data_IF_852378441333
#
_entry.id   IF_852378441333
#
_cell.length_a   1.000
_cell.length_b   1.000
_cell.length_c   1.000
_cell.angle_alpha   90.00
_cell.angle_beta   90.00
_cell.angle_gamma   90.00
#
_symmetry.space_group_name_H-M   'P 1'
#
loop_
_entity.id
_entity.type
_entity.pdbx_description
1 polymer ?
#
# COMPACT_ATOMS: atom_id res chain seq x y z
N UNK A 1 0.49 23.48 -86.42
CA UNK A 1 1.90 24.51 -87.26
C UNK A 1 3.01 24.65 -86.04
N UNK A 2 3.99 23.44 -85.60
CA UNK A 2 5.67 24.23 -87.41
C UNK A 2 5.59 25.39 -86.09
N UNK A 3 7.20 25.62 -85.62
CA UNK A 3 8.16 25.13 -86.24
C UNK A 3 9.56 25.75 -85.30
N UNK A 4 10.71 24.94 -85.08
CA UNK A 4 11.99 25.21 -84.42
C UNK A 4 12.20 24.90 -82.95
N UNK A 5 13.11 24.33 -82.88
CA UNK A 5 14.70 23.96 -83.35
C UNK A 5 15.85 24.12 -82.75
N UNK A 6 16.65 23.21 -82.28
CA UNK A 6 18.16 23.92 -82.44
C UNK A 6 18.01 23.58 -80.36
N UNK A 7 19.33 22.55 -79.77
CA UNK A 7 20.48 21.52 -80.54
C UNK A 7 21.39 22.34 -79.52
N UNK A 8 21.86 21.26 -78.87
CA UNK A 8 22.95 20.42 -78.04
C UNK A 8 23.91 21.37 -77.44
N UNK A 9 24.75 20.87 -76.44
CA UNK A 9 25.90 19.87 -76.25
C UNK A 9 26.01 19.09 -74.82
N UNK A 10 26.49 17.74 -74.87
CA UNK A 10 27.44 17.09 -73.56
C UNK A 10 27.23 17.01 -71.96
N UNK A 11 27.24 16.02 -71.01
CA UNK A 11 27.45 15.34 -70.55
C UNK A 11 28.83 15.70 -69.37
N UNK A 12 28.88 15.41 -68.40
CA UNK A 12 28.39 14.10 -68.24
C UNK A 12 27.48 14.14 -66.42
N UNK A 13 27.69 13.27 -65.49
CA UNK A 13 27.72 11.62 -65.54
C UNK A 13 26.58 11.00 -64.48
N UNK A 14 26.67 9.64 -64.00
CA UNK A 14 26.30 9.37 -63.14
C UNK A 14 26.12 9.05 -61.59
N UNK A 15 24.80 9.58 -61.25
CA UNK A 15 24.53 8.43 -59.98
C UNK A 15 23.33 8.67 -59.18
N UNK A 16 22.76 7.29 -59.56
CA UNK A 16 21.52 6.48 -59.16
C UNK A 16 21.43 6.38 -57.44
N UNK A 17 20.97 7.21 -56.61
CA UNK A 17 20.24 6.48 -55.26
C UNK A 17 18.83 6.14 -55.08
N UNK A 18 18.29 5.70 -54.76
CA UNK A 18 17.13 5.10 -54.37
C UNK A 18 16.91 6.40 -53.04
N UNK A 19 15.01 6.67 -53.29
CA UNK A 19 14.67 6.75 -52.39
C UNK A 19 14.65 5.74 -51.33
N UNK A 20 14.52 5.28 -49.94
CA UNK A 20 14.44 4.89 -49.11
C UNK A 20 13.79 5.50 -48.43
N UNK A 21 12.54 5.37 -47.59
CA UNK A 21 11.75 5.76 -46.38
C UNK A 21 12.35 5.80 -45.54
N UNK A 22 12.06 6.53 -44.60
CA UNK A 22 12.41 6.48 -42.84
C UNK A 22 11.69 5.77 -42.67
N UNK A 23 11.42 4.11 -42.78
CA UNK A 23 10.93 3.02 -42.45
C UNK A 23 11.22 3.33 -40.62
N UNK A 24 10.48 3.60 -39.62
CA UNK A 24 10.53 3.13 -38.28
C UNK A 24 10.74 2.13 -38.24
N UNK A 25 11.91 1.11 -38.01
CA UNK A 25 12.01 -0.14 -37.64
C UNK A 25 11.21 -0.38 -36.81
N UNK A 26 9.90 -0.66 -36.39
CA UNK A 26 9.14 -1.81 -35.34
C UNK A 26 10.24 -2.25 -34.78
N UNK A 27 10.92 -2.65 -33.50
CA UNK A 27 11.50 -2.80 -32.83
C UNK A 27 11.18 -4.16 -33.24
N UNK A 28 11.26 -5.43 -33.55
CA UNK A 28 10.83 -6.57 -33.55
C UNK A 28 10.88 -6.94 -32.06
N UNK A 29 9.64 -7.92 -31.26
CA UNK A 29 9.45 -8.07 -30.40
C UNK A 29 10.58 -9.54 -30.33
N UNK A 30 11.13 -9.71 -29.38
CA UNK A 30 12.17 -10.87 -29.19
C UNK A 30 11.62 -12.04 -28.86
N UNK A 31 10.86 -12.85 -29.14
CA UNK A 31 9.84 -13.96 -29.32
C UNK A 31 10.97 -14.91 -28.58
N UNK A 32 11.51 -14.75 -27.38
CA UNK A 32 12.44 -15.93 -26.67
C UNK A 32 11.65 -16.49 -26.00
N UNK A 33 11.13 -17.82 -26.59
CA UNK A 33 10.58 -18.76 -25.24
C UNK A 33 10.86 -18.87 -23.91
N UNK A 34 11.98 -18.83 -23.70
CA UNK A 34 12.62 -19.03 -22.32
C UNK A 34 12.77 -17.30 -21.69
N UNK A 35 12.32 -16.08 -22.09
CA UNK A 35 12.03 -15.15 -21.32
C UNK A 35 11.05 -15.32 -20.18
N UNK A 36 11.39 -15.45 -19.27
CA UNK A 36 10.86 -15.71 -17.83
C UNK A 36 10.45 -14.17 -17.32
N UNK A 37 9.04 -13.65 -16.96
CA UNK A 37 8.24 -12.71 -16.46
C UNK A 37 10.06 -12.34 -15.32
N UNK A 38 10.17 -10.96 -15.33
CA UNK A 38 10.67 -10.91 -13.53
C UNK A 38 9.71 -11.05 -12.37
N UNK A 39 10.00 -10.92 -11.26
CA UNK A 39 9.38 -10.93 -10.10
C UNK A 39 8.07 -9.70 -10.06
N UNK A 40 8.67 -8.81 -10.34
CA UNK A 40 8.24 -7.32 -10.41
C UNK A 40 7.18 -7.15 -11.47
N UNK A 41 7.23 -7.65 -12.75
CA UNK A 41 6.44 -7.57 -14.13
C UNK A 41 5.47 -8.61 -13.26
N UNK A 42 5.69 -9.96 -13.03
CA UNK A 42 4.72 -10.82 -12.48
C UNK A 42 3.87 -10.59 -11.85
N UNK A 43 3.89 -9.37 -10.68
CA UNK A 43 3.64 -9.06 -9.46
C UNK A 43 2.55 -8.11 -9.79
N UNK A 44 3.22 -7.25 -10.53
CA UNK A 44 2.28 -5.58 -11.28
C UNK A 44 1.00 -6.47 -12.17
N UNK A 45 1.59 -7.65 -12.60
CA UNK A 45 0.50 -8.31 -13.63
C UNK A 45 -0.61 -8.74 -12.92
N UNK A 46 0.04 -9.82 -11.79
CA UNK A 46 -0.89 -9.95 -11.03
C UNK A 46 -2.45 -8.84 -10.48
N UNK A 47 -1.31 -7.60 -9.72
CA UNK A 47 -2.09 -6.72 -8.94
C UNK A 47 -3.72 -6.44 -10.65
N UNK A 48 -2.82 -5.71 -11.46
CA UNK A 48 -3.92 -4.96 -12.33
C UNK A 48 -4.91 -6.01 -12.91
N UNK A 49 -4.65 -6.99 -13.42
CA UNK A 49 -5.41 -7.72 -14.28
C UNK A 49 -6.00 -9.00 -13.40
N UNK A 50 -5.46 -10.01 -12.75
CA UNK A 50 -6.28 -11.08 -11.73
C UNK A 50 -7.37 -10.77 -11.70
N UNK A 51 -8.07 -11.54 -11.44
CA UNK A 51 -9.10 -11.35 -10.98
C UNK A 51 -9.68 -12.17 -9.46
N UNK A 52 -8.16 -12.68 -9.12
CA UNK A 52 -7.71 -12.98 -8.28
C UNK A 52 -7.74 -11.58 -6.55
N UNK A 53 -6.83 -10.59 -7.11
CA UNK A 53 -6.42 -9.52 -6.45
C UNK A 53 -7.75 -9.13 -6.12
N UNK A 54 -8.72 -8.76 -6.95
CA UNK A 54 -9.82 -7.89 -7.04
C UNK A 54 -10.65 -8.70 -6.11
N UNK A 55 -10.74 -10.17 -6.16
CA UNK A 55 -11.92 -10.91 -5.05
C UNK A 55 -11.34 -10.96 -4.25
N UNK A 56 -9.79 -10.98 -4.01
CA UNK A 56 -9.56 -10.80 -2.23
C UNK A 56 -9.59 -9.22 -1.73
N UNK A 57 -9.73 -8.07 -2.65
CA UNK A 57 -9.95 -6.99 -2.43
C UNK A 57 -11.47 -6.73 -1.15
N UNK A 58 -12.52 -7.09 -2.60
CA UNK A 58 -13.68 -7.49 -2.17
C UNK A 58 -13.96 -8.31 -0.99
N UNK A 59 -13.65 -9.58 -0.92
CA UNK A 59 -13.44 -10.65 0.22
C UNK A 59 -13.43 -9.75 1.72
N UNK A 60 -11.72 -9.02 2.14
CA UNK A 60 -11.40 -8.22 2.72
C UNK A 60 -12.20 -7.02 3.36
N UNK A 61 -12.86 -6.02 2.08
CA UNK A 61 -14.13 -5.63 2.71
C UNK A 61 -15.24 -6.05 3.04
N UNK A 62 -15.89 -6.83 2.55
CA UNK A 62 -16.79 -7.53 2.70
C UNK A 62 -16.70 -8.49 4.45
N UNK A 63 -15.80 -8.64 4.87
CA UNK A 63 -15.70 -9.70 6.01
C UNK A 63 -15.66 -7.87 6.47
N UNK A 64 -15.26 -6.95 6.38
CA UNK A 64 -15.09 -5.63 7.47
C UNK A 64 -16.46 -5.08 7.65
N UNK A 65 -17.36 -4.90 6.39
CA UNK A 65 -18.65 -4.89 6.70
C UNK A 65 -19.43 -5.85 7.16
N UNK A 66 -19.14 -6.87 7.48
CA UNK A 66 -19.57 -8.14 8.24
C UNK A 66 -19.01 -7.72 9.79
N UNK A 67 -18.28 -7.76 9.91
CA UNK A 67 -17.19 -7.63 11.26
C UNK A 67 -18.02 -6.17 12.18
N UNK A 68 -18.31 -5.02 10.98
CA UNK A 68 -18.62 -4.27 12.00
C UNK A 68 -20.42 -4.25 12.35
N UNK A 69 -21.24 -5.07 11.45
CA UNK A 69 -22.30 -4.94 12.01
C UNK A 69 -22.61 -6.00 12.99
N UNK A 70 -21.91 -7.13 13.33
CA UNK A 70 -21.71 -7.55 13.90
C UNK A 70 -21.20 -7.21 15.82
N UNK A 71 -20.41 -5.77 15.52
CA UNK A 71 -19.88 -4.88 16.43
C UNK A 71 -21.34 -4.24 16.70
N UNK A 72 -22.12 -3.51 15.81
CA UNK A 72 -22.76 -2.22 16.04
C UNK A 72 -24.13 -3.03 16.49
N UNK A 73 -24.43 -4.45 16.02
CA UNK A 73 -25.51 -5.38 16.73
C UNK A 73 -25.14 -6.24 18.15
N UNK A 74 -23.86 -6.22 19.10
CA UNK A 74 -23.52 -6.73 19.96
C UNK A 74 -23.11 -5.40 21.06
N UNK A 75 -22.96 -4.18 21.01
CA UNK A 75 -22.79 -3.18 21.29
C UNK A 75 -23.00 -1.82 21.30
N UNK A 76 -23.88 -1.43 22.96
CA UNK A 76 -24.76 -0.30 22.73
C UNK A 76 -23.70 0.82 22.67
N UNK A 77 -24.34 1.64 20.86
CA UNK A 77 -23.96 2.72 20.82
C UNK A 77 -24.92 4.14 20.63
N UNK A 78 -24.02 5.37 20.46
CA UNK A 78 -25.31 6.52 20.80
C UNK A 78 -24.72 7.06 19.36
N UNK A 79 -25.74 8.20 19.02
CA UNK A 79 -25.54 9.15 17.63
C UNK A 79 -25.66 10.31 18.30
N UNK A 80 -24.30 10.72 18.29
CA UNK A 80 -24.08 12.25 18.57
C UNK A 80 -23.60 13.23 17.17
N UNK A 81 -24.41 14.12 16.85
CA UNK A 81 -23.89 15.22 15.84
C UNK A 81 -23.72 14.02 14.18
N UNK A 82 -24.37 12.93 14.55
CA UNK A 82 -24.70 12.35 12.96
C UNK A 82 -23.43 11.32 13.22
N UNK A 83 -22.49 11.53 14.16
CA UNK A 83 -21.68 10.13 14.20
C UNK A 83 -21.98 9.19 15.32
N UNK A 84 -21.68 8.23 15.12
CA UNK A 84 -21.55 6.99 15.68
C UNK A 84 -20.74 6.72 16.69
N UNK A 85 -21.31 7.19 18.62
CA UNK A 85 -20.20 7.25 19.73
C UNK A 85 -20.20 5.73 20.56
N UNK A 86 -19.06 6.08 21.23
CA UNK A 86 -18.95 5.05 22.35
C UNK A 86 -19.13 5.96 23.72
N UNK A 87 -19.92 5.37 24.84
CA UNK A 87 -20.03 7.03 25.81
C UNK A 87 -18.75 6.26 26.75
N UNK A 88 -18.38 6.98 27.26
CA UNK A 88 -17.07 6.96 28.25
C UNK A 88 -17.36 8.24 29.36
N UNK A 89 -17.04 7.58 30.63
CA UNK A 89 -17.40 7.90 31.88
C UNK A 89 -15.83 7.91 32.68
N UNK A 90 -15.18 9.10 32.78
CA UNK A 90 -14.33 9.02 33.72
C UNK A 90 -14.62 10.09 34.85
N UNK A 91 -13.92 9.63 35.71
CA UNK A 91 -14.19 10.01 37.43
C UNK A 91 -12.80 10.67 37.40
N UNK A 92 -13.73 11.99 37.76
CA UNK A 92 -12.08 13.01 37.84
C UNK A 92 -11.93 13.34 39.53
N UNK A 93 -10.24 13.59 39.70
CA UNK A 93 -9.92 13.93 41.15
C UNK A 93 -10.97 14.22 42.21
N UNK A 94 -11.74 15.47 41.92
CA UNK A 94 -12.79 15.82 42.42
C UNK A 94 -13.98 14.51 42.74
N UNK A 95 -13.73 13.63 42.37
CA UNK A 95 -14.91 12.64 42.50
C UNK A 95 -15.93 12.81 41.46
N UNK A 96 -16.09 13.87 41.29
CA UNK A 96 -17.03 14.02 39.36
C UNK A 96 -16.96 12.82 38.41
N UNK A 97 -18.06 13.27 37.77
CA UNK A 97 -17.94 12.04 36.63
C UNK A 97 -18.06 13.06 35.00
N UNK A 98 -17.21 13.05 34.43
CA UNK A 98 -16.96 13.68 32.99
C UNK A 98 -17.75 12.55 32.21
N UNK A 99 -18.60 12.53 31.47
CA UNK A 99 -19.24 12.24 30.33
C UNK A 99 -18.80 12.22 29.22
N UNK A 100 -17.97 11.49 28.40
CA UNK A 100 -17.94 12.10 27.11
C UNK A 100 -18.47 10.92 25.93
N UNK A 101 -18.34 11.19 24.75
CA UNK A 101 -19.02 10.63 23.71
C UNK A 101 -17.48 10.25 22.88
N UNK A 102 -17.01 9.49 22.58
CA UNK A 102 -15.93 8.95 21.26
C UNK A 102 -16.31 8.60 20.39
N UNK A 103 -15.93 8.97 19.12
CA UNK A 103 -16.30 8.88 17.82
C UNK A 103 -15.42 7.50 17.23
N UNK A 104 -16.64 6.42 16.66
CA UNK A 104 -16.14 5.02 16.24
C UNK A 104 -15.59 5.57 14.99
N UNK A 105 -14.37 5.54 14.71
CA UNK A 105 -13.84 5.59 13.64
C UNK A 105 -13.15 3.38 12.98
N UNK A 106 -12.66 3.90 11.77
CA UNK A 106 -11.75 2.92 11.06
C UNK A 106 -10.52 3.72 10.62
N UNK A 107 -9.57 2.95 10.62
CA UNK A 107 -8.17 3.11 10.43
C UNK A 107 -7.82 2.58 9.07
N UNK A 108 -7.48 3.56 8.11
CA UNK A 108 -7.23 2.48 6.98
C UNK A 108 -5.61 3.32 6.30
N UNK A 109 -4.96 2.68 6.06
CA UNK A 109 -3.41 2.81 4.94
C UNK A 109 -3.91 3.66 3.58
N UNK A 110 -3.51 4.23 3.02
CA UNK A 110 -4.22 4.82 1.17
C UNK A 110 -3.47 3.92 0.36
N UNK A 111 -2.34 3.66 0.71
CA UNK A 111 -1.59 3.35 -0.77
C UNK A 111 -1.63 1.82 -1.10
N UNK A 112 -2.31 1.37 -1.85
CA UNK A 112 -2.80 -0.45 -2.43
C UNK A 112 -3.51 -0.92 -0.95
N UNK A 113 -4.28 0.07 -0.80
CA UNK A 113 -5.26 -0.20 0.36
C UNK A 113 -6.51 0.72 0.08
N UNK A 114 -6.40 1.87 -0.30
CA UNK A 114 -7.77 2.34 -0.84
C UNK A 114 -7.61 3.41 -2.16
N UNK A 115 -6.02 3.50 -3.03
CA UNK A 115 -5.84 4.16 -3.88
C UNK A 115 -4.64 3.05 -4.39
N UNK A 116 -5.32 2.65 -5.78
CA UNK A 116 -3.84 1.64 -6.35
C UNK A 116 -3.24 2.91 -6.99
N UNK A 117 -2.26 2.36 -6.90
CA UNK A 117 -0.88 2.92 -7.58
C UNK A 117 0.07 2.42 -8.50
N UNK A 118 -0.37 0.56 -8.83
CA UNK A 118 0.46 0.40 -9.70
C UNK A 118 0.86 0.74 -10.73
N UNK A 119 0.02 1.51 -11.64
CA UNK A 119 0.83 2.17 -12.37
C UNK A 119 1.68 3.30 -12.72
N UNK A 120 1.92 3.66 -11.20
CA UNK A 120 3.66 4.11 -11.28
C UNK A 120 4.60 3.24 -11.22
N UNK A 121 4.45 1.67 -10.47
CA UNK A 121 5.14 1.05 -10.20
C UNK A 121 5.80 0.01 -12.24
N UNK A 122 4.30 0.09 -12.89
CA UNK A 122 4.05 0.08 -14.35
C UNK A 122 5.17 0.68 -15.02
N UNK A 123 4.83 2.12 -14.85
CA UNK A 123 5.41 3.21 -15.62
C UNK A 123 6.93 2.83 -15.53
N UNK A 124 7.93 2.91 -14.32
CA UNK A 124 8.93 2.63 -13.98
C UNK A 124 9.45 1.39 -14.66
N UNK A 125 8.89 0.55 -14.81
CA UNK A 125 9.18 -0.87 -15.10
C UNK A 125 9.48 -0.93 -16.89
N UNK A 126 8.26 -0.45 -17.52
CA UNK A 126 8.04 0.14 -18.85
C UNK A 126 8.96 0.74 -19.28
N UNK A 127 9.47 1.73 -18.22
CA UNK A 127 10.88 2.88 -18.70
C UNK A 127 11.97 2.73 -18.54
N UNK A 128 11.95 1.44 -17.28
CA UNK A 128 13.05 0.53 -16.90
C UNK A 128 14.27 1.97 -16.35
N UNK A 129 13.03 2.60 -15.41
CA UNK A 129 13.98 3.69 -14.47
C UNK A 129 13.53 3.37 -13.26
N UNK A 130 14.29 3.48 -12.21
CA UNK A 130 14.28 3.21 -10.62
C UNK A 130 13.18 4.04 -9.79
N UNK A 131 12.51 3.51 -9.42
CA UNK A 131 11.65 4.40 -8.42
C UNK A 131 12.37 5.37 -8.22
N UNK A 132 11.89 6.80 -7.38
CA UNK A 132 12.35 7.42 -6.55
C UNK A 132 11.82 8.65 -6.18
N UNK A 133 11.53 9.41 -4.50
CA UNK A 133 10.60 10.55 -4.28
C UNK A 133 10.19 11.47 -5.20
N UNK A 134 10.75 11.64 -6.26
CA UNK A 134 10.54 12.95 -7.36
C UNK A 134 9.36 12.41 -7.95
N UNK A 135 9.52 10.94 -8.49
CA UNK A 135 8.90 10.63 -9.23
C UNK A 135 7.50 9.97 -8.81
N UNK A 136 7.26 9.82 -7.66
CA UNK A 136 6.52 9.49 -6.20
C UNK A 136 5.43 10.69 -6.25
N UNK A 137 6.24 11.89 -5.93
CA UNK A 137 6.08 13.43 -6.09
C UNK A 137 4.80 13.76 -7.27
N UNK A 138 5.07 13.12 -8.21
CA UNK A 138 4.94 13.69 -9.41
C UNK A 138 3.19 12.76 -9.70
N UNK A 139 3.66 11.83 -9.42
CA UNK A 139 2.34 10.67 -9.53
C UNK A 139 1.38 11.26 -8.62
N UNK A 140 1.69 11.34 -7.43
CA UNK A 140 0.74 11.84 -6.26
C UNK A 140 0.02 13.45 -6.74
N UNK A 141 0.86 14.11 -7.54
CA UNK A 141 0.32 15.37 -7.75
C UNK A 141 -0.80 14.88 -9.48
N UNK A 142 0.28 13.78 -10.04
CA UNK A 142 -1.16 13.25 -11.25
C UNK A 142 -2.27 13.29 -11.07
N UNK A 143 -2.79 12.48 -9.45
CA UNK A 143 -3.75 11.38 -8.87
C UNK A 143 -4.76 13.18 -8.34
N UNK A 144 -4.07 13.95 -7.87
CA UNK A 144 -4.88 15.10 -7.84
C UNK A 144 -5.13 15.92 -8.46
N UNK A 145 -4.36 16.17 -9.70
CA UNK A 145 -4.63 16.86 -11.01
C UNK A 145 -6.17 16.50 -12.08
N UNK A 146 -5.66 14.96 -12.53
CA UNK A 146 -6.44 14.46 -13.26
C UNK A 146 -6.78 12.77 -12.69
N UNK A 147 -8.45 13.32 -12.39
CA UNK A 147 -9.35 12.27 -12.10
C UNK A 147 -9.36 10.74 -12.38
N UNK A 148 -8.54 10.65 -14.13
CA UNK A 148 -8.44 9.51 -14.77
C UNK A 148 -7.14 8.70 -13.99
N UNK A 149 -6.08 9.16 -13.50
CA UNK A 149 -5.28 8.81 -12.52
C UNK A 149 -5.51 8.39 -11.18
N UNK A 150 -6.55 8.10 -10.51
CA UNK A 150 -7.10 7.68 -9.61
C UNK A 150 -7.89 6.63 -9.80
N UNK A 151 -7.66 5.57 -9.37
CA UNK A 151 -8.26 4.19 -9.40
C UNK A 151 -8.37 4.12 -7.44
N UNK A 152 -9.46 3.29 -7.57
CA UNK A 152 -9.88 2.69 -5.75
C UNK A 152 -9.03 1.13 -5.68
N UNK A 153 -8.78 0.89 -4.77
CA UNK A 153 -8.83 -1.01 -4.67
C UNK A 153 -10.01 -1.41 -4.74
N UNK A 154 -10.15 -2.52 -5.29
CA UNK A 154 -11.47 -2.95 -5.36
C UNK A 154 -12.30 -3.15 -4.13
N UNK A 155 -13.63 -2.13 -3.81
CA UNK A 155 -14.01 -1.97 -3.38
C UNK A 155 -14.11 -1.43 -1.98
N UNK A 156 -12.99 -0.91 -1.95
CA UNK A 156 -12.66 0.79 -0.73
C UNK A 156 -13.55 1.54 -0.55
N UNK A 157 -13.84 2.26 -1.79
CA UNK A 157 -14.51 3.54 -1.92
C UNK A 157 -16.10 3.20 -1.88
N UNK A 158 -16.72 2.24 -1.62
CA UNK A 158 -18.44 1.36 -1.20
C UNK A 158 -18.39 1.24 -0.22
N UNK A 159 -16.85 0.57 0.39
CA UNK A 159 -17.06 0.35 1.79
C UNK A 159 -16.88 1.74 3.17
N UNK A 160 -16.23 2.56 2.62
CA UNK A 160 -15.67 3.78 3.12
C UNK A 160 -17.12 4.97 3.04
N UNK A 161 -17.81 4.95 2.17
CA UNK A 161 -19.34 5.62 1.81
C UNK A 161 -19.89 4.66 2.71
N UNK A 162 -20.30 3.48 2.80
CA UNK A 162 -20.87 2.57 3.93
C UNK A 162 -20.91 3.16 5.36
N UNK A 163 -19.48 2.99 5.82
CA UNK A 163 -18.94 3.45 7.16
C UNK A 163 -19.60 4.62 7.40
N UNK A 164 -19.50 6.06 6.10
CA UNK A 164 -19.70 7.19 6.73
C UNK A 164 -21.49 7.13 7.11
N UNK A 165 -22.30 6.39 6.13
CA UNK A 165 -23.76 6.75 5.98
C UNK A 165 -24.35 5.91 7.82
N UNK A 166 -23.19 4.84 8.00
CA UNK A 166 -23.70 5.04 9.20
C UNK A 166 -23.03 5.51 10.32
N UNK A 167 -22.08 6.57 9.93
CA UNK A 167 -21.98 7.50 11.12
C UNK A 167 -20.61 7.03 11.69
N UNK A 168 -19.47 6.11 11.41
CA UNK A 168 -18.50 5.72 11.43
C UNK A 168 -17.39 6.55 10.94
N UNK A 169 -16.26 7.07 11.24
CA UNK A 169 -15.78 8.32 10.65
C UNK A 169 -14.31 7.33 9.60
N UNK A 170 -13.96 7.06 8.85
CA UNK A 170 -12.38 6.93 8.06
C UNK A 170 -11.48 7.93 8.23
N UNK A 171 -10.46 7.17 9.02
CA UNK A 171 -9.42 8.01 9.26
C UNK A 171 -8.04 7.66 8.07
N UNK A 172 -7.81 8.38 7.14
CA UNK A 172 -6.69 8.10 6.67
C UNK A 172 -5.16 8.24 7.18
N UNK A 173 -4.54 7.38 7.38
CA UNK A 173 -3.17 6.53 7.74
C UNK A 173 -2.12 6.93 7.03
N UNK A 174 -1.95 7.24 6.31
CA UNK A 174 -0.69 7.64 5.00
C UNK A 174 0.92 7.66 5.27
N UNK A 175 1.53 6.64 4.58
CA UNK A 175 3.40 7.34 4.89
C UNK A 175 3.60 8.12 3.62
N UNK A 176 2.87 8.80 3.08
CA UNK A 176 3.21 9.69 1.87
C UNK A 176 3.21 10.94 3.05
N UNK A 177 4.18 11.69 2.50
CA UNK A 177 4.72 12.80 3.33
C UNK A 177 3.69 14.14 3.08
N UNK A 178 3.78 14.83 4.29
CA UNK A 178 2.73 16.03 4.64
C UNK A 178 2.72 16.92 3.70
N UNK A 179 3.88 17.17 2.63
CA UNK A 179 4.34 17.85 1.49
C UNK A 179 3.15 17.18 0.45
N UNK A 180 2.76 16.31 0.35
CA UNK A 180 1.51 15.73 -0.21
C UNK A 180 -0.08 15.86 -0.03
N UNK A 181 -0.11 16.54 1.18
CA UNK A 181 -1.32 16.69 1.47
C UNK A 181 -2.44 16.75 0.63
N UNK A 182 -2.07 18.39 -0.40
CA UNK A 182 -3.43 18.41 -0.85
C UNK A 182 -3.67 17.96 -2.31
N UNK A 183 -2.62 17.13 -2.88
CA UNK A 183 -2.61 16.08 -3.62
C UNK A 183 -3.39 15.04 -3.70
N UNK A 184 -2.89 14.65 -2.27
CA UNK A 184 -3.79 13.51 -1.33
C UNK A 184 -5.27 13.69 -1.22
N UNK A 185 -5.41 14.96 -0.43
CA UNK A 185 -6.76 15.23 -1.02
C UNK A 185 -7.47 15.48 -1.70
N UNK A 186 -7.06 15.99 -2.48
CA UNK A 186 -7.79 15.91 -3.79
C UNK A 186 -7.94 14.44 -4.82
N UNK A 187 -6.67 13.87 -4.47
CA UNK A 187 -6.99 12.28 -5.04
C UNK A 187 -8.32 11.51 -4.71
N UNK A 188 -8.20 11.71 -3.36
CA UNK A 188 -9.42 10.79 -2.29
C UNK A 188 -10.80 11.75 -2.67
N UNK A 189 -11.00 13.18 -3.21
CA UNK A 189 -12.18 13.71 -3.98
C UNK A 189 -12.13 13.23 -5.30
N UNK A 190 -10.99 13.10 -5.96
CA UNK A 190 -11.29 12.41 -7.08
C UNK A 190 -12.12 10.71 -7.31
N UNK A 191 -11.53 10.32 -6.26
CA UNK A 191 -12.48 8.71 -6.09
C UNK A 191 -13.94 9.07 -5.42
N UNK A 192 -14.38 10.32 -4.97
CA UNK A 192 -15.79 10.60 -4.29
C UNK A 192 -15.64 10.44 -3.22
N UNK A 193 -14.47 10.34 -2.30
CA UNK A 193 -14.72 10.62 -0.88
C UNK A 193 -14.66 11.75 -0.03
N UNK A 194 -15.60 12.86 -0.50
CA UNK A 194 -15.48 14.18 -0.22
C UNK A 194 -16.68 14.57 1.26
N UNK A 195 -15.42 14.11 2.12
CA UNK A 195 -16.46 14.72 3.26
C UNK A 195 -16.19 16.28 3.91
N UNK A 196 -16.52 16.63 4.45
CA UNK A 196 -16.36 18.52 4.68
C UNK A 196 -15.34 18.30 5.98
N UNK A 197 -14.83 17.76 7.04
CA UNK A 197 -13.70 17.18 7.40
C UNK A 197 -12.70 16.19 7.01
N UNK A 198 -12.65 16.03 5.62
CA UNK A 198 -11.75 14.93 4.75
C UNK A 198 -10.38 15.59 5.20
N UNK A 199 -9.99 16.56 5.37
CA UNK A 199 -8.33 17.33 5.80
C UNK A 199 -7.83 16.63 7.07
N UNK A 200 -8.71 16.93 8.19
CA UNK A 200 -9.04 16.48 9.41
C UNK A 200 -8.79 14.59 9.88
N UNK A 201 -9.31 13.99 8.97
CA UNK A 201 -9.51 12.76 8.23
C UNK A 201 -7.62 12.44 8.03
N UNK A 202 -7.54 12.94 7.77
CA UNK A 202 -5.98 12.56 6.80
C UNK A 202 -4.89 12.96 7.71
N UNK A 203 -3.81 12.17 7.70
CA UNK A 203 -3.03 12.01 9.21
C UNK A 203 -1.77 11.42 8.18
N UNK A 204 -0.90 12.32 7.40
CA UNK A 204 0.47 12.13 6.80
C UNK A 204 1.13 11.82 7.60
N UNK A 205 2.57 11.30 7.08
CA UNK A 205 3.77 11.17 7.58
C UNK A 205 4.44 12.93 7.73
N UNK A 206 5.12 13.06 9.02
CA UNK A 206 5.78 14.48 8.96
C UNK A 206 7.39 13.89 9.61
N UNK A 207 8.02 13.95 8.87
CA UNK A 207 9.70 13.43 8.61
C UNK A 207 9.69 14.27 10.32
N UNK A 208 9.43 15.68 10.42
CA UNK A 208 10.02 16.30 12.06
C UNK A 208 9.40 15.58 13.29
N UNK A 209 8.35 14.88 12.97
CA UNK A 209 7.57 14.26 13.92
C UNK A 209 7.87 12.64 14.45
N UNK A 210 8.23 11.91 13.61
CA UNK A 210 8.35 10.48 13.80
C UNK A 210 9.68 9.90 14.61
N UNK A 211 9.55 9.03 15.50
CA UNK A 211 9.92 8.20 16.18
C UNK A 211 10.31 8.84 17.94
N UNK A 212 10.30 10.05 17.73
CA UNK A 212 9.76 11.65 19.22
C UNK A 212 8.63 11.59 19.37
N UNK A 213 7.73 11.25 18.38
CA UNK A 213 6.55 11.80 18.83
C UNK A 213 5.82 11.00 19.45
N UNK A 214 5.96 9.46 19.21
CA UNK A 214 5.16 8.45 20.13
C UNK A 214 5.48 8.56 21.21
N UNK A 215 6.62 8.49 21.59
CA UNK A 215 7.61 8.55 22.79
C UNK A 215 6.81 9.66 23.76
N UNK A 216 6.97 11.15 23.21
CA UNK A 216 6.77 12.07 23.56
C UNK A 216 5.26 12.59 23.98
N UNK A 217 4.28 12.36 22.99
CA UNK A 217 3.08 11.39 22.83
C UNK A 217 2.19 10.99 24.32
N UNK A 218 3.06 9.89 24.80
CA UNK A 218 3.04 9.30 25.60
C UNK A 218 3.31 10.10 27.24
N UNK A 219 4.52 11.42 27.13
CA UNK A 219 4.52 11.84 28.09
C UNK A 219 3.68 12.93 28.44
N UNK A 220 3.47 13.53 27.12
CA UNK A 220 2.69 14.91 27.44
C UNK A 220 1.08 14.20 27.51
N UNK A 221 0.70 13.65 27.21
CA UNK A 221 -0.60 13.36 27.54
C UNK A 221 -0.80 11.76 29.06
N UNK A 222 0.53 12.07 29.29
CA UNK A 222 0.66 11.27 30.70
C UNK A 222 -0.07 9.91 30.78
N UNK A 223 0.05 9.20 29.29
CA UNK A 223 -0.55 7.88 29.30
C UNK A 223 0.44 6.87 30.35
N UNK A 224 -0.15 6.62 31.21
CA UNK A 224 0.40 5.34 32.17
C UNK A 224 1.14 4.52 30.91
N UNK A 225 2.49 3.71 31.22
CA UNK A 225 3.01 3.26 30.77
C UNK A 225 2.94 1.34 30.84
N UNK A 226 2.00 1.01 32.16
CA UNK A 226 1.12 0.38 32.59
C UNK A 226 0.15 -0.03 32.10
N UNK A 227 -0.48 0.89 31.43
CA UNK A 227 -1.82 0.61 31.08
C UNK A 227 -1.80 -0.13 29.27
N UNK A 228 -3.01 -0.43 28.56
CA UNK A 228 -3.01 -1.16 27.57
C UNK A 228 -2.03 -0.28 26.11
N UNK A 229 -2.69 0.77 26.51
CA UNK A 229 -2.18 1.64 25.46
C UNK A 229 -0.55 2.09 25.44
N UNK A 230 0.01 2.40 26.61
CA UNK A 230 1.39 2.74 27.41
C UNK A 230 1.68 1.10 26.99
N UNK A 231 1.81 0.09 27.17
CA UNK A 231 2.33 -0.68 26.41
C UNK A 231 2.50 -0.94 25.51
N UNK A 232 1.54 -1.24 24.59
CA UNK A 232 1.40 -0.95 23.19
C UNK A 232 2.47 0.02 22.41
N UNK A 233 2.63 1.45 22.91
CA UNK A 233 3.03 2.70 22.24
C UNK A 233 4.73 2.19 22.66
N UNK A 234 5.21 1.81 23.98
CA UNK A 234 6.41 1.16 24.61
C UNK A 234 7.14 -0.07 24.03
N UNK A 235 5.99 -0.27 22.91
CA UNK A 235 6.55 -1.81 22.23
C UNK A 235 6.61 -1.37 20.92
N UNK A 236 5.77 -0.77 20.35
CA UNK A 236 4.83 -1.02 18.92
C UNK A 236 6.20 0.44 18.40
N UNK A 237 7.22 0.66 18.22
CA UNK A 237 8.02 1.52 17.24
C UNK A 237 7.93 1.25 15.69
N UNK A 238 6.79 1.70 15.28
CA UNK A 238 6.79 1.63 14.04
C UNK A 238 6.41 3.11 13.09
N UNK A 239 7.03 3.14 11.55
CA UNK A 239 6.75 4.51 11.16
C UNK A 239 5.17 5.46 11.47
N UNK A 240 3.93 4.44 11.76
CA UNK A 240 2.98 5.07 11.70
C UNK A 240 2.29 4.93 13.39
N UNK A 241 3.23 4.59 14.57
CA UNK A 241 2.97 4.15 16.00
C UNK A 241 2.11 5.58 16.51
N UNK A 242 3.20 6.28 16.48
CA UNK A 242 2.84 7.69 17.29
C UNK A 242 1.08 8.35 16.64
N UNK A 243 1.14 8.11 15.23
CA UNK A 243 0.02 8.75 14.71
C UNK A 243 -1.05 7.95 14.79
N UNK A 244 -1.07 6.30 15.33
CA UNK A 244 -2.06 5.19 15.71
C UNK A 244 -2.58 5.83 16.97
N UNK A 245 -1.66 6.61 17.96
CA UNK A 245 -1.78 7.29 19.31
C UNK A 245 -2.55 8.13 19.62
N UNK A 246 -2.66 8.93 18.55
CA UNK A 246 -3.09 10.17 18.24
C UNK A 246 -4.35 9.99 17.69
N UNK A 247 -4.80 9.37 16.93
CA UNK A 247 -6.09 8.68 16.73
C UNK A 247 -7.22 7.66 17.79
N UNK A 248 -6.29 7.10 18.39
CA UNK A 248 -6.98 6.17 19.34
C UNK A 248 -6.97 7.17 20.81
N UNK A 249 -6.64 8.54 20.67
CA UNK A 249 -6.93 9.47 21.77
C UNK A 249 -8.09 9.96 21.90
N UNK A 250 -8.48 9.96 20.22
CA UNK A 250 -9.68 11.21 19.88
C UNK A 250 -11.02 10.04 19.11
N UNK A 251 -10.60 8.51 19.22
CA UNK A 251 -11.43 7.81 18.15
C UNK A 251 -11.63 6.48 19.11
N UNK A 252 -12.65 5.91 19.22
CA UNK A 252 -12.96 4.24 19.58
C UNK A 252 -12.20 3.82 17.95
N UNK A 253 -11.31 3.45 17.78
CA UNK A 253 -11.14 2.45 16.78
C UNK A 253 -11.34 1.30 16.41
N UNK A 254 -12.73 0.77 15.70
CA UNK A 254 -13.23 -0.60 15.47
C UNK A 254 -12.69 -1.06 14.68
N UNK A 255 -11.73 -0.67 13.44
CA UNK A 255 -10.79 -1.86 12.26
C UNK A 255 -9.99 -0.83 11.98
N UNK A 256 -8.55 -1.69 11.45
CA UNK A 256 -7.58 -1.61 11.15
C UNK A 256 -7.26 -2.13 9.49
N UNK A 257 -7.34 -0.88 8.81
CA UNK A 257 -6.97 -1.34 7.18
C UNK A 257 -5.76 -1.02 6.85
N UNK A 258 -5.05 -2.10 5.94
CA UNK A 258 -3.51 -1.86 5.30
C UNK A 258 -2.96 -3.34 4.22
N UNK A 259 -2.26 -2.97 3.20
CA UNK A 259 -1.54 -3.41 2.80
C UNK A 259 -0.37 -4.49 3.36
N UNK A 260 -0.31 -3.94 4.73
CA UNK A 260 1.23 -3.69 5.09
C UNK A 260 0.78 -4.33 6.65
N UNK A 261 1.60 -5.12 7.10
CA UNK A 261 1.56 -5.37 8.83
C UNK A 261 1.83 -4.20 9.68
N UNK A 262 2.76 -3.27 9.10
CA UNK A 262 2.84 -2.46 10.03
C UNK A 262 1.45 -0.79 9.84
N UNK A 263 1.17 -1.49 9.41
CA UNK A 263 -0.76 -0.51 9.18
C UNK A 263 -1.27 -0.95 10.68
N UNK A 264 -1.37 -2.21 10.97
CA UNK A 264 -2.07 -2.53 11.94
C UNK A 264 -1.11 -2.31 13.08
N UNK A 265 -1.81 -2.19 14.78
CA UNK A 265 -1.17 -1.61 15.92
C UNK A 265 -0.59 -3.40 16.37
N UNK A 266 0.68 -3.92 15.47
CA UNK A 266 1.48 -4.76 16.21
C UNK A 266 2.83 -4.39 15.95
N UNK A 267 3.52 -5.25 16.84
CA UNK A 267 5.18 -5.10 17.28
C UNK A 267 5.95 -5.54 16.58
N UNK A 268 6.56 -4.80 15.29
CA UNK A 268 7.95 -5.82 14.99
C UNK A 268 9.17 -4.26 15.33
N UNK A 269 10.32 -4.78 15.61
CA UNK A 269 11.49 -3.68 15.87
C UNK A 269 11.86 -3.67 14.96
N UNK A 270 11.88 -2.02 14.66
CA UNK A 270 12.26 -0.85 13.44
C UNK A 270 13.75 -1.14 13.36
N UNK A 271 14.84 -1.03 14.32
CA UNK A 271 15.50 -1.21 14.68
C UNK A 271 16.99 -2.84 14.20
N UNK A 272 16.13 -3.69 13.90
CA UNK A 272 16.16 -4.88 13.48
C UNK A 272 16.86 -4.72 11.83
N UNK A 273 18.19 -4.97 11.81
CA UNK A 273 18.74 -4.88 10.58
C UNK A 273 18.38 -6.53 9.57
N UNK A 274 18.74 -7.56 10.46
CA UNK A 274 18.67 -8.86 9.82
C UNK A 274 17.31 -9.10 9.22
N UNK A 275 17.23 -9.66 8.00
CA UNK A 275 16.22 -9.69 7.50
C UNK A 275 15.02 -11.33 7.30
N UNK A 276 16.38 -12.29 7.93
CA UNK A 276 15.24 -13.19 8.55
C UNK A 276 14.76 -13.28 9.93
N UNK A 277 15.10 -12.86 10.80
CA UNK A 277 14.60 -12.14 12.44
C UNK A 277 13.27 -11.55 12.19
N UNK A 278 13.86 -10.16 11.01
CA UNK A 278 12.28 -9.70 11.01
C UNK A 278 11.34 -10.26 10.21
N UNK A 279 11.56 -11.12 9.34
CA UNK A 279 10.53 -11.72 8.60
C UNK A 279 10.03 -13.22 10.07
N UNK A 280 10.14 -13.41 10.63
CA UNK A 280 10.76 -14.24 11.48
C UNK A 280 9.41 -13.40 12.53
N UNK A 281 9.82 -11.93 12.78
CA UNK A 281 8.66 -11.70 14.21
C UNK A 281 8.10 -11.11 13.17
N UNK A 282 7.71 -10.81 12.26
CA UNK A 282 6.28 -10.50 11.83
C UNK A 282 5.44 -12.06 11.36
N UNK A 283 5.85 -12.81 10.84
CA UNK A 283 5.34 -13.96 11.12
C UNK A 283 4.66 -14.37 12.51
N UNK A 284 5.60 -14.17 13.63
CA UNK A 284 4.65 -14.21 15.01
C UNK A 284 3.94 -13.32 15.07
N UNK A 285 3.85 -11.85 14.70
CA UNK A 285 2.68 -10.72 15.05
C UNK A 285 1.64 -11.19 13.97
N UNK A 286 1.90 -11.86 13.24
CA UNK A 286 0.49 -12.30 12.06
C UNK A 286 -0.18 -13.99 12.95
N UNK A 287 0.98 -14.63 13.92
CA UNK A 287 0.48 -16.06 14.67
C UNK A 287 -0.37 -15.29 15.47
N UNK A 288 0.69 -14.31 16.87
CA UNK A 288 -0.33 -13.95 18.00
C UNK A 288 -1.80 -12.83 17.61
N UNK A 289 -2.09 -12.56 16.59
CA UNK A 289 -2.82 -11.35 16.34
C UNK A 289 -4.24 -12.08 15.38
N UNK A 290 -3.84 -13.73 15.56
CA UNK A 290 -4.93 -14.36 14.42
C UNK A 290 -6.05 -14.25 14.29
N UNK A 291 -6.54 -14.12 15.53
CA UNK A 291 -8.32 -13.53 16.01
C UNK A 291 -8.53 -12.32 15.80
N UNK A 292 -7.68 -11.49 15.42
CA UNK A 292 -7.90 -9.98 15.10
C UNK A 292 -7.92 -10.35 13.51
N UNK A 293 -7.20 -11.07 12.67
CA UNK A 293 -7.56 -10.42 11.21
C UNK A 293 -8.99 -11.52 10.36
N UNK A 294 -9.54 -10.39 10.22
CA UNK A 294 -11.16 -10.42 9.55
C UNK A 294 -11.83 -9.86 10.86
N UNK A 295 -11.63 -9.42 11.27
CA UNK A 295 -12.42 -9.10 13.17
C UNK A 295 -12.07 -7.63 13.03
N UNK A 296 -10.62 -7.40 13.27
CA UNK A 296 -10.15 -5.90 13.59
C UNK A 296 -9.38 -5.58 12.70
N UNK A 297 -8.74 -6.53 12.14
CA UNK A 297 -7.31 -6.72 11.52
C UNK A 297 -8.02 -6.92 10.24
N UNK A 298 -7.35 -5.84 8.54
CA UNK A 298 -8.35 -5.95 7.93
C UNK A 298 -6.79 -5.80 6.56
N UNK A 299 -6.13 -7.12 6.41
CA UNK A 299 -5.32 -7.12 5.34
C UNK A 299 -5.59 -7.00 3.87
N UNK A 300 -4.93 -6.50 3.20
CA UNK A 300 -4.93 -6.26 1.36
C UNK A 300 -3.62 -7.18 0.93
N UNK A 301 -3.63 -7.48 0.01
CA UNK A 301 -2.76 -8.40 -0.78
C UNK A 301 -1.98 -7.23 -1.83
N UNK A 302 -0.81 -6.58 -1.45
CA UNK A 302 -0.06 -6.64 -2.10
C UNK A 302 1.48 -7.20 -2.14
N UNK A 303 1.95 -7.08 -3.49
CA UNK A 303 2.71 -8.09 -4.25
C UNK A 303 4.15 -7.37 -5.09
N UNK A 304 3.78 -5.97 -5.28
CA UNK A 304 4.34 -5.01 -5.78
C UNK A 304 5.64 -4.40 -4.87
N UNK A 305 5.21 -4.36 -3.39
CA UNK A 305 6.13 -3.48 -2.85
C UNK A 305 5.51 -3.58 -1.33
N UNK A 306 6.77 -3.36 -0.54
CA UNK A 306 6.16 -3.39 1.05
C UNK A 306 7.26 -3.89 2.36
N UNK A 307 6.78 -3.72 3.54
CA UNK A 307 7.83 -3.93 4.01
C UNK A 307 8.30 -5.39 4.29
N UNK A 308 7.34 -6.20 3.53
CA UNK A 308 8.10 -7.48 3.52
C UNK A 308 9.14 -7.37 2.55
N UNK A 309 9.41 -6.73 1.57
CA UNK A 309 10.37 -6.64 0.41
C UNK A 309 11.59 -5.35 1.07
N UNK A 310 13.25 -5.76 1.01
CA UNK A 310 13.88 -5.32 1.27
C UNK A 310 14.33 -3.94 0.65
N UNK A 311 14.57 -4.34 -0.76
CA UNK A 311 15.49 -3.68 -1.83
C UNK A 311 14.40 -4.19 -2.93
N UNK A 312 14.52 -2.84 -3.66
CA UNK A 312 13.06 -2.49 -5.02
C UNK A 312 13.65 -3.33 -5.92
N UNK A 313 14.64 -4.07 -6.12
CA UNK A 313 15.38 -4.82 -7.60
C UNK A 313 15.80 -5.92 -6.82
N UNK A 314 15.80 -6.56 -5.77
CA UNK A 314 16.30 -7.89 -6.04
C UNK A 314 16.85 -8.41 -7.10
N UNK A 315 18.24 -8.71 -7.78
CA UNK A 315 18.67 -9.54 -9.00
C UNK A 315 17.60 -10.70 -8.63
N UNK A 316 17.57 -11.66 -9.38
CA UNK A 316 17.07 -13.51 -9.51
C UNK A 316 18.10 -14.38 -8.48
N UNK A 317 19.34 -13.97 -8.79
CA UNK A 317 20.69 -14.65 -8.24
C UNK A 317 20.47 -14.09 -6.66
N UNK A 318 19.86 -13.20 -6.10
CA UNK A 318 19.67 -12.45 -4.90
C UNK A 318 18.81 -12.97 -4.03
N UNK A 319 17.63 -13.42 -4.98
CA UNK A 319 16.20 -13.51 -4.06
C UNK A 319 16.86 -14.37 -2.93
N UNK A 320 17.65 -15.68 -3.17
CA UNK A 320 17.83 -16.33 -2.47
C UNK A 320 17.84 -15.93 -0.72
N UNK A 321 18.75 -14.65 -1.02
CA UNK A 321 18.72 -14.37 0.53
C UNK A 321 17.66 -13.81 0.95
N UNK A 322 16.24 -13.57 0.66
CA UNK A 322 15.29 -13.11 1.35
C UNK A 322 14.32 -13.68 1.05
N UNK A 323 14.33 -14.51 0.30
CA UNK A 323 13.03 -16.04 0.47
C UNK A 323 13.44 -17.49 0.66
N UNK A 324 13.11 -18.25 1.90
CA UNK A 324 13.60 -19.51 2.42
C UNK A 324 12.49 -20.48 1.33
N UNK A 325 13.48 -21.23 1.55
CA UNK A 325 13.09 -22.99 0.78
C UNK A 325 12.87 -23.79 1.60
N UNK A 326 12.73 -23.37 3.07
CA UNK A 326 12.15 -24.49 4.08
C UNK A 326 12.95 -25.37 4.43
N UNK A 327 14.12 -25.75 3.98
CA UNK A 327 14.82 -26.54 3.72
C UNK A 327 14.60 -27.63 2.37
N UNK A 328 13.81 -27.39 1.71
CA UNK A 328 13.74 -27.97 0.35
C UNK A 328 14.70 -28.47 -0.42
N UNK A 329 16.00 -27.12 -0.39
CA UNK A 329 17.21 -27.64 -1.67
C UNK A 329 18.12 -28.44 -0.65
N UNK A 330 18.24 -28.57 0.80
CA UNK A 330 18.90 -29.04 1.60
C UNK A 330 18.45 -30.75 1.32
N UNK A 331 17.01 -31.03 1.73
CA UNK A 331 16.06 -32.10 1.65
C UNK A 331 16.74 -32.65 -0.16
N UNK A 332 16.42 -32.08 -1.14
CA UNK A 332 16.65 -32.18 -2.58
C UNK A 332 18.07 -32.68 -2.88
N UNK A 333 19.53 -31.58 -2.23
CA UNK A 333 20.28 -32.71 -2.42
C UNK A 333 21.21 -33.87 -1.88
N UNK A 334 20.17 -33.77 -0.39
CA UNK A 334 20.35 -35.40 -0.11
C UNK A 334 19.65 -36.62 -0.56
N UNK A 335 18.77 -36.27 -1.54
CA UNK A 335 17.60 -37.13 -2.24
C UNK A 335 17.97 -37.03 -3.76
N UNK A 336 18.92 -36.28 -4.65
CA UNK A 336 18.94 -35.99 -5.99
C UNK A 336 18.81 -36.84 -6.81
N UNK A 337 20.05 -38.36 -6.40
CA UNK A 337 20.65 -39.32 -7.06
C UNK A 337 18.96 -40.00 -6.80
N UNK A 338 18.72 -40.59 -6.03
CA UNK A 338 17.58 -41.70 -6.07
C UNK A 338 16.33 -40.71 -6.89
N UNK A 339 15.55 -39.31 -6.70
CA UNK A 339 15.05 -38.40 -7.85
C UNK A 339 15.53 -38.59 -8.88
N UNK A 340 16.50 -38.63 -9.42
CA UNK A 340 16.82 -38.74 -10.57
C UNK A 340 17.54 -39.70 -11.17
N UNK A 341 17.01 -41.34 -10.79
CA UNK A 341 17.52 -42.72 -11.25
C UNK A 341 19.31 -42.99 -11.23
N UNK A 342 19.84 -42.15 -10.67
CA UNK A 342 21.39 -42.43 -10.70
C UNK A 342 22.20 -43.13 -9.28
N UNK A 343 21.26 -44.22 -9.30
CA UNK A 343 22.05 -45.59 -8.88
C UNK A 343 23.44 -45.19 -8.98
N UNK A 344 24.10 -45.13 -8.81
CA UNK A 344 26.00 -45.64 -8.98
C UNK A 344 25.79 -47.07 -8.41
N UNK A 345 26.70 -48.18 -9.49
CA UNK A 345 27.33 -48.87 -9.68
C UNK A 345 28.77 -48.55 -8.69
#
# INVERSE_FOLDING_TARGET
>A
MYKFAGKFFLSLALCTACVMPFGVQAAEESKDPTARLTPLTASITWLQTSAEYKGLCYQTYNMATQAIDDKLRLNSYVRVNGKLCKEVYHRQPDGSILHLYQPLAIVLDIDETVIDNSGIEAWCLINNIPYNEQLWSAWCQGQGAEPAMCREVPGAVSFLLYCQELGITPIYLTNRDESLREATLKALVNLGLNTPDLNDRLILRDKKRDKAGAKKIVEDMKISAASVLGKDIAQNYSDKAGRRVEVRTQYEVIGWFGDNLYDMPVFVDNEMTNNKEILQARNEQVKSNITKLGNTFFLLPNPIYGSWLKEQTVPPTEMRKYIDDYGFGAWYQKNKNKIHGTSGR
#
